data_IF_386926342861
#
_entry.id   IF_386926342861
#
_cell.length_a   1.000
_cell.length_b   1.000
_cell.length_c   1.000
_cell.angle_alpha   90.00
_cell.angle_beta   90.00
_cell.angle_gamma   90.00
#
_symmetry.space_group_name_H-M   'P 1'
#
loop_
_entity.id
_entity.type
_entity.pdbx_description
1 polymer ?
#
# COMPACT_ATOMS: atom_id res chain seq x y z
N UNK A 1 -19.48 18.61 -11.80
CA UNK A 1 -18.96 18.93 -10.38
C UNK A 1 -17.71 19.51 -10.08
N UNK A 2 -16.56 19.54 -9.45
CA UNK A 2 -15.21 19.11 -8.86
C UNK A 2 -15.36 18.47 -8.10
N UNK A 3 -14.44 17.29 -8.13
CA UNK A 3 -14.43 16.53 -6.68
C UNK A 3 -13.25 16.97 -5.98
N UNK A 4 -13.13 17.73 -4.56
CA UNK A 4 -11.70 18.30 -4.51
C UNK A 4 -11.54 16.86 -3.15
N UNK A 5 -10.15 16.58 -3.23
CA UNK A 5 -10.18 15.56 -1.80
C UNK A 5 -9.44 16.67 -0.42
N UNK A 6 -9.94 16.61 0.61
CA UNK A 6 -10.72 17.33 1.55
C UNK A 6 -9.47 16.33 2.59
N UNK A 7 -9.23 17.24 3.61
CA UNK A 7 -8.53 16.58 4.73
C UNK A 7 -9.12 14.76 5.38
N UNK A 8 -10.24 15.10 5.67
CA UNK A 8 -10.97 14.00 5.77
C UNK A 8 -11.27 12.75 5.18
N UNK A 9 -11.81 13.22 4.12
CA UNK A 9 -10.96 12.41 2.77
C UNK A 9 -9.94 11.30 2.80
N UNK A 10 -8.94 12.18 2.59
CA UNK A 10 -7.84 11.96 2.69
C UNK A 10 -7.38 10.78 3.76
N UNK A 11 -7.61 11.53 4.73
CA UNK A 11 -7.38 10.55 6.02
C UNK A 11 -8.00 8.93 6.15
N UNK A 12 -9.46 9.18 5.85
CA UNK A 12 -10.07 7.85 5.25
C UNK A 12 -9.41 7.16 4.32
N UNK A 13 -8.94 7.53 3.44
CA UNK A 13 -8.30 6.58 1.82
C UNK A 13 -7.23 6.24 2.93
N UNK A 14 -6.04 6.64 3.60
CA UNK A 14 -5.25 6.33 4.07
C UNK A 14 -4.66 5.24 4.88
N UNK A 15 -6.11 5.38 6.23
CA UNK A 15 -6.66 4.38 7.07
C UNK A 15 -7.05 3.29 6.13
N UNK A 16 -7.95 3.05 5.23
CA UNK A 16 -8.11 1.92 3.99
C UNK A 16 -7.04 1.29 3.84
N UNK A 17 -5.92 2.50 3.52
CA UNK A 17 -4.84 1.47 2.60
C UNK A 17 -3.42 1.00 3.86
N UNK A 18 -3.57 1.74 4.85
CA UNK A 18 -3.02 1.27 6.40
C UNK A 18 -2.89 -0.21 6.30
N UNK A 19 -4.48 -0.57 6.13
CA UNK A 19 -5.02 -1.26 7.24
C UNK A 19 -4.65 -2.77 6.19
N UNK A 20 -4.27 -2.88 5.09
CA UNK A 20 -3.88 -3.78 4.00
C UNK A 20 -2.77 -3.86 3.48
N UNK A 21 -1.56 -2.72 3.49
CA UNK A 21 -0.55 -2.65 2.62
C UNK A 21 0.47 -3.78 3.46
N UNK A 22 0.29 -3.91 4.55
CA UNK A 22 1.12 -5.07 5.29
C UNK A 22 0.71 -6.53 5.62
N UNK A 23 -1.05 -6.58 5.13
CA UNK A 23 -1.92 -7.87 5.17
C UNK A 23 -1.04 -8.72 4.06
N UNK A 24 -0.42 -9.66 4.51
CA UNK A 24 0.07 -11.21 3.52
C UNK A 24 -0.74 -12.07 2.81
N UNK A 25 -1.94 -11.80 3.19
CA UNK A 25 -2.95 -13.04 3.26
C UNK A 25 -4.18 -12.71 3.19
N UNK A 26 -5.68 -13.45 2.35
CA UNK A 26 -4.93 -13.58 1.02
C UNK A 26 -4.50 -13.01 0.12
N UNK A 27 -3.68 -13.71 -0.90
CA UNK A 27 -2.92 -13.21 -2.04
C UNK A 27 -3.21 -13.86 -3.21
N UNK A 28 -3.23 -12.90 -4.34
CA UNK A 28 -3.39 -13.29 -5.99
C UNK A 28 -1.72 -12.60 -6.54
N UNK A 29 -1.03 -13.70 -6.78
CA UNK A 29 0.31 -13.76 -6.61
C UNK A 29 0.18 -12.97 -8.46
N UNK A 30 -0.32 -13.31 -9.01
CA UNK A 30 0.12 -13.18 -10.53
C UNK A 30 1.40 -12.58 -10.83
N UNK A 31 2.03 -14.19 -11.04
CA UNK A 31 3.62 -13.72 -11.39
C UNK A 31 3.95 -15.10 -12.48
N UNK A 32 4.91 -14.31 -13.13
CA UNK A 32 5.45 -15.47 -14.06
C UNK A 32 6.52 -16.12 -13.76
N UNK A 33 6.57 -17.34 -14.39
CA UNK A 33 7.85 -18.26 -13.87
C UNK A 33 8.59 -18.86 -14.91
N UNK A 34 9.57 -18.68 -14.60
CA UNK A 34 10.78 -19.08 -15.55
C UNK A 34 11.17 -20.83 -15.11
N UNK A 35 11.12 -20.87 -14.17
CA UNK A 35 11.47 -22.25 -13.22
C UNK A 35 10.85 -22.81 -11.74
N UNK A 36 10.86 -24.01 -11.48
CA UNK A 36 10.33 -23.99 -9.98
C UNK A 36 10.87 -23.93 -9.35
N UNK A 37 12.25 -23.04 -9.30
CA UNK A 37 12.72 -21.66 -7.93
C UNK A 37 11.99 -20.58 -7.89
N UNK A 38 11.20 -20.24 -9.23
CA UNK A 38 10.03 -18.94 -8.78
C UNK A 38 8.82 -19.17 -8.13
N UNK A 39 8.71 -20.42 -7.35
CA UNK A 39 7.77 -20.47 -6.69
C UNK A 39 8.11 -20.18 -5.28
N UNK A 40 7.58 -19.45 -5.03
CA UNK A 40 8.21 -18.12 -3.73
C UNK A 40 6.53 -17.65 -3.64
N UNK A 41 6.92 -16.80 -2.29
CA UNK A 41 5.60 -16.34 -1.42
C UNK A 41 5.54 -14.75 -1.63
N UNK A 42 4.69 -14.09 -1.21
CA UNK A 42 4.54 -13.16 -1.47
C UNK A 42 5.80 -12.42 -0.86
N UNK A 43 5.75 -11.98 0.07
CA UNK A 43 6.86 -11.10 0.76
C UNK A 43 8.47 -11.61 0.03
N UNK A 44 9.16 -12.21 -0.62
CA UNK A 44 10.13 -12.78 -1.07
C UNK A 44 10.04 -12.42 -2.02
N UNK A 45 9.03 -12.70 -3.03
CA UNK A 45 9.23 -11.85 -4.71
C UNK A 45 9.17 -10.20 -4.61
N UNK A 46 8.14 -9.80 -3.17
CA UNK A 46 7.96 -8.60 -3.63
C UNK A 46 7.83 -7.69 -1.83
N UNK A 47 9.27 -7.62 -1.63
CA UNK A 47 9.91 -7.55 -0.16
C UNK A 47 9.03 -6.36 0.59
N UNK A 48 8.73 -4.84 -0.31
CA UNK A 48 8.30 -4.14 0.52
C UNK A 48 6.74 -4.00 -0.23
N UNK A 49 6.12 -4.76 -0.97
CA UNK A 49 4.93 -4.73 -1.76
C UNK A 49 4.49 -5.77 -1.85
N UNK A 50 4.11 -6.83 -0.82
CA UNK A 50 3.95 -7.88 -0.34
C UNK A 50 3.14 -8.43 -0.08
N UNK A 51 2.34 -6.78 0.87
CA UNK A 51 0.73 -7.03 1.70
C UNK A 51 -0.07 -6.66 0.17
N UNK A 52 -1.80 -6.23 0.75
CA UNK A 52 -2.75 -6.49 0.16
C UNK A 52 -3.17 -7.90 -0.46
N UNK A 53 -4.10 -7.68 -1.16
CA UNK A 53 -4.35 -8.62 -2.08
C UNK A 53 -3.26 -8.99 -3.54
N UNK A 54 -2.92 -8.44 -4.06
CA UNK A 54 -1.84 -8.27 -4.92
C UNK A 54 -0.67 -7.70 -4.99
N UNK A 55 0.66 -7.75 -5.14
CA UNK A 55 1.67 -6.67 -5.30
C UNK A 55 1.48 -5.24 -6.23
N UNK A 56 0.41 -5.20 -7.29
CA UNK A 56 0.63 -3.70 -7.84
C UNK A 56 -0.75 -3.20 -7.06
N UNK A 57 -1.95 -3.91 -6.32
CA UNK A 57 -2.54 -2.98 -5.19
C UNK A 57 -1.49 -2.64 -4.22
N UNK A 58 -0.69 -3.15 -3.74
CA UNK A 58 0.32 -2.71 -2.81
C UNK A 58 0.79 -1.20 -3.00
N UNK A 59 1.57 -1.48 -4.26
CA UNK A 59 2.05 -0.49 -4.71
C UNK A 59 1.31 0.93 -5.09
N UNK A 60 0.29 0.88 -5.67
CA UNK A 60 -1.10 1.86 -5.70
C UNK A 60 -1.22 2.17 -3.99
N UNK A 61 -1.48 1.13 -2.86
CA UNK A 61 -1.70 1.36 -1.74
C UNK A 61 -0.70 2.47 -0.97
N UNK A 62 1.02 2.14 -0.91
CA UNK A 62 2.11 2.95 -0.70
C UNK A 62 1.97 4.20 -2.09
N UNK A 63 1.59 4.45 -2.43
CA UNK A 63 1.57 5.79 -3.21
C UNK A 63 0.55 6.40 -3.01
N UNK A 64 -0.54 6.06 -2.88
CA UNK A 64 -1.34 7.02 -1.93
C UNK A 64 -1.04 7.33 -0.58
N UNK A 65 -0.75 6.41 0.23
CA UNK A 65 0.05 7.20 1.69
C UNK A 65 0.81 8.50 1.65
N UNK A 66 1.81 7.77 0.52
CA UNK A 66 3.18 8.77 0.49
C UNK A 66 2.52 10.10 -0.07
N UNK A 67 1.37 10.10 -1.01
CA UNK A 67 0.81 11.40 -1.64
C UNK A 67 -0.22 11.90 -0.78
N UNK A 68 -0.80 11.21 0.49
CA UNK A 68 -1.50 11.79 1.16
C UNK A 68 -0.24 12.49 2.25
N UNK A 69 0.36 12.20 2.23
CA UNK A 69 1.79 12.84 3.44
C UNK A 69 2.17 13.50 3.24
N UNK A 70 1.93 13.95 1.81
CA UNK A 70 3.06 15.08 1.18
C UNK A 70 1.65 16.44 0.99
N UNK A 71 0.77 15.90 0.34
CA UNK A 71 -0.52 16.70 0.62
C UNK A 71 -1.06 17.62 2.14
N UNK A 72 -1.33 16.32 2.82
CA UNK A 72 -1.89 16.76 3.85
C UNK A 72 -0.25 16.72 5.09
N UNK A 73 0.40 17.44 5.30
CA UNK A 73 1.75 16.88 6.33
C UNK A 73 1.52 16.74 7.72
N UNK A 74 0.32 17.76 7.85
CA UNK A 74 -0.38 18.26 9.43
C UNK A 74 -1.44 17.03 10.17
N UNK A 75 -1.61 16.07 9.36
CA UNK A 75 -2.86 14.82 9.68
C UNK A 75 -2.41 13.96 10.41
N UNK A 76 -2.59 13.94 11.87
CA UNK A 76 -2.00 12.53 12.40
C UNK A 76 -1.36 11.42 11.96
N UNK A 77 -2.50 11.20 10.35
CA UNK A 77 -2.31 9.80 9.75
C UNK A 77 -0.81 10.07 9.30
N UNK A 78 -0.63 11.40 8.91
CA UNK A 78 0.84 11.31 8.15
C UNK A 78 1.86 10.59 8.91
N UNK A 79 2.31 10.79 10.72
CA UNK A 79 3.03 9.85 11.10
C UNK A 79 3.11 8.86 10.87
N UNK A 80 1.94 7.96 10.93
CA UNK A 80 1.66 6.46 10.60
C UNK A 80 2.23 5.85 9.26
N UNK A 81 2.16 6.98 8.27
CA UNK A 81 2.22 6.99 7.23
C UNK A 81 4.01 6.62 7.01
N UNK A 82 5.15 7.84 7.71
CA UNK A 82 6.47 8.09 8.03
C UNK A 82 6.90 6.71 8.46
N UNK A 83 6.21 5.97 10.10
CA UNK A 83 6.53 5.05 10.31
C UNK A 83 6.96 3.74 9.89
N UNK A 84 5.49 3.33 8.83
CA UNK A 84 5.63 2.75 8.18
C UNK A 84 6.34 2.72 6.74
N UNK A 85 7.08 3.95 6.51
CA UNK A 85 7.62 3.67 5.13
C UNK A 85 9.15 3.84 5.83
N UNK A 86 9.70 3.87 6.93
CA UNK A 86 10.87 4.12 7.62
C UNK A 86 11.59 2.58 7.80
#
# INVERSE_FOLDING_TARGET
>A
MKHQLTPEIAARFAEIALGHVRQEFPHKLDHVMDGPEDVLGPRALHPIFYGSFDWHSCVHGYWLLLRVRRLFPDLPVAQRIEALAD
#
